data_IF_377590833632
#
_entry.id   IF_377590833632
#
_cell.length_a   1.000
_cell.length_b   1.000
_cell.length_c   1.000
_cell.angle_alpha   90.00
_cell.angle_beta   90.00
_cell.angle_gamma   90.00
#
_symmetry.space_group_name_H-M   'P 1'
#
loop_
_entity.id
_entity.type
_entity.pdbx_description
1 polymer ?
#
# COMPACT_ATOMS: atom_id res chain seq x y z
N UNK A 1 -91.32 -42.83 -48.66
CA UNK A 1 -91.21 -41.31 -48.76
C UNK A 1 -91.46 -40.56 -47.02
N UNK A 2 -90.03 -40.87 -46.68
CA UNK A 2 -90.06 -39.58 -44.98
C UNK A 2 -88.96 -39.56 -45.15
N UNK A 3 -88.48 -38.15 -45.25
CA UNK A 3 -87.77 -37.37 -45.36
C UNK A 3 -86.95 -36.72 -43.67
N UNK A 4 -86.11 -37.75 -43.26
CA UNK A 4 -85.94 -37.34 -41.68
C UNK A 4 -84.77 -36.02 -41.69
N UNK A 5 -84.97 -34.80 -41.22
CA UNK A 5 -84.44 -33.46 -40.82
C UNK A 5 -83.46 -33.59 -39.74
N UNK A 6 -82.54 -33.65 -39.61
CA UNK A 6 -81.09 -33.71 -38.78
C UNK A 6 -80.81 -32.39 -39.07
N UNK A 7 -80.92 -31.91 -37.33
CA UNK A 7 -80.79 -30.26 -37.04
C UNK A 7 -78.71 -30.34 -36.26
N UNK A 8 -77.55 -30.13 -37.05
CA UNK A 8 -76.82 -30.15 -36.20
C UNK A 8 -76.18 -28.94 -35.87
N UNK A 9 -76.29 -29.48 -34.48
CA UNK A 9 -75.97 -28.34 -33.36
C UNK A 9 -74.33 -27.62 -33.14
N UNK A 10 -73.99 -26.93 -34.10
CA UNK A 10 -72.60 -26.19 -33.99
C UNK A 10 -72.00 -25.67 -32.44
N UNK A 11 -71.54 -26.39 -31.70
CA UNK A 11 -70.73 -25.67 -30.55
C UNK A 11 -70.16 -25.08 -30.81
N UNK A 12 -69.95 -23.39 -31.02
CA UNK A 12 -68.58 -23.15 -31.44
C UNK A 12 -67.82 -22.94 -30.29
N UNK A 13 -66.92 -23.38 -29.79
CA UNK A 13 -65.46 -23.23 -28.82
C UNK A 13 -64.77 -21.84 -28.93
N UNK A 14 -65.18 -20.53 -28.01
CA UNK A 14 -64.59 -19.93 -27.89
C UNK A 14 -63.33 -20.28 -27.03
N UNK A 15 -62.13 -20.33 -28.20
CA UNK A 15 -60.42 -20.25 -27.76
C UNK A 15 -60.37 -18.78 -27.32
N UNK A 16 -60.60 -18.62 -26.18
CA UNK A 16 -59.86 -17.27 -25.55
C UNK A 16 -58.66 -17.52 -25.50
N UNK A 17 -57.68 -16.88 -26.73
CA UNK A 17 -56.19 -16.90 -27.17
C UNK A 17 -55.69 -16.30 -25.96
N UNK A 18 -55.34 -16.82 -24.75
CA UNK A 18 -54.72 -16.24 -24.34
C UNK A 18 -53.37 -15.02 -24.84
N UNK A 19 -53.32 -13.96 -25.05
CA UNK A 19 -52.33 -13.15 -25.53
C UNK A 19 -51.07 -13.47 -24.51
N UNK A 20 -50.22 -13.74 -25.17
CA UNK A 20 -48.67 -13.93 -24.76
C UNK A 20 -48.43 -12.61 -23.83
N UNK A 21 -48.46 -12.60 -22.87
CA UNK A 21 -47.86 -10.82 -21.73
C UNK A 21 -46.97 -10.48 -22.70
N UNK A 22 -47.34 -9.42 -22.83
CA UNK A 22 -46.28 -8.52 -23.99
C UNK A 22 -44.73 -7.93 -22.75
N UNK A 23 -44.29 -8.44 -23.21
CA UNK A 23 -42.81 -8.16 -22.23
C UNK A 23 -43.03 -6.78 -22.44
N UNK A 24 -42.99 -6.15 -21.36
CA UNK A 24 -42.80 -4.58 -21.55
C UNK A 24 -41.44 -4.06 -22.10
N UNK A 25 -41.96 -2.92 -22.77
CA UNK A 25 -40.54 -2.08 -23.70
C UNK A 25 -40.33 -0.85 -22.42
N UNK A 26 -38.63 -0.81 -22.67
CA UNK A 26 -38.12 -0.03 -21.86
C UNK A 26 -38.93 1.34 -21.92
N UNK A 27 -39.31 1.85 -23.26
CA UNK A 27 -40.62 3.11 -23.23
C UNK A 27 -41.69 3.58 -22.55
N UNK A 28 -42.07 2.22 -22.35
CA UNK A 28 -43.18 2.68 -21.22
C UNK A 28 -42.93 3.24 -19.81
N UNK A 29 -41.73 2.41 -19.32
CA UNK A 29 -40.98 2.62 -18.19
C UNK A 29 -40.35 4.07 -17.94
N UNK A 30 -39.50 4.29 -19.08
CA UNK A 30 -39.64 5.83 -19.89
C UNK A 30 -40.39 7.01 -19.57
N UNK A 31 -41.54 6.54 -19.93
CA UNK A 31 -42.65 7.41 -20.22
C UNK A 31 -42.66 8.22 -18.67
N UNK A 32 -42.26 7.78 -17.59
CA UNK A 32 -42.26 8.15 -15.96
C UNK A 32 -41.14 8.89 -15.89
N UNK A 33 -40.28 7.57 -15.86
CA UNK A 33 -38.94 7.33 -15.18
C UNK A 33 -37.58 8.08 -16.02
N UNK A 34 -38.20 8.51 -17.61
CA UNK A 34 -37.46 9.52 -17.99
C UNK A 34 -37.70 10.81 -18.17
N UNK A 35 -38.35 11.67 -17.37
CA UNK A 35 -38.62 12.76 -16.69
C UNK A 35 -37.34 13.14 -15.48
N UNK A 36 -36.73 14.03 -15.78
CA UNK A 36 -35.27 14.45 -14.53
C UNK A 36 -36.38 14.46 -12.95
N UNK A 37 -37.47 15.47 -13.02
CA UNK A 37 -38.09 15.60 -12.02
C UNK A 37 -38.50 14.59 -11.18
N UNK A 38 -38.63 13.14 -11.45
CA UNK A 38 -39.14 12.06 -11.07
C UNK A 38 -38.89 12.07 -9.61
N UNK A 39 -39.30 12.20 -8.53
CA UNK A 39 -39.13 11.50 -7.29
C UNK A 39 -40.38 10.48 -6.82
N UNK A 40 -39.50 9.64 -5.68
CA UNK A 40 -40.50 8.70 -5.11
C UNK A 40 -41.16 9.74 -3.91
N UNK A 41 -42.16 9.24 -2.83
CA UNK A 41 -42.82 9.64 -1.54
C UNK A 41 -42.29 10.44 -0.93
N UNK A 42 -40.63 9.47 -1.18
CA UNK A 42 -39.41 10.03 0.19
C UNK A 42 -38.53 11.51 -0.93
N UNK A 43 -39.14 11.88 -1.88
CA UNK A 43 -38.33 12.79 -2.56
C UNK A 43 -36.61 12.52 -3.06
N UNK A 44 -36.56 11.05 -3.21
CA UNK A 44 -35.37 10.77 -3.78
C UNK A 44 -35.39 10.49 -5.52
N UNK A 45 -34.74 10.98 -6.36
CA UNK A 45 -34.87 10.60 -7.96
C UNK A 45 -34.77 9.35 -8.01
N UNK A 46 -35.94 9.26 -8.64
CA UNK A 46 -36.03 7.57 -9.29
C UNK A 46 -36.14 8.23 -10.72
N UNK A 47 -35.61 9.11 -11.49
CA UNK A 47 -35.31 9.31 -12.78
C UNK A 47 -34.25 8.45 -13.66
N UNK A 48 -34.81 8.09 -14.92
CA UNK A 48 -33.51 6.88 -15.26
C UNK A 48 -33.18 7.89 -16.74
N UNK A 49 -31.59 8.23 -17.22
CA UNK A 49 -31.41 8.96 -18.44
C UNK A 49 -31.55 7.85 -19.26
N UNK A 50 -32.44 7.81 -20.31
CA UNK A 50 -32.40 6.83 -21.66
C UNK A 50 -31.04 6.22 -22.10
N UNK A 51 -30.24 7.64 -22.25
CA UNK A 51 -29.08 7.62 -23.22
C UNK A 51 -28.01 7.42 -21.96
N UNK A 52 -28.02 7.32 -21.23
CA UNK A 52 -26.81 6.66 -20.17
C UNK A 52 -26.76 5.72 -19.90
N UNK A 53 -28.35 4.95 -19.80
CA UNK A 53 -28.79 3.83 -19.90
C UNK A 53 -28.87 2.84 -21.44
N UNK A 54 -29.23 3.28 -22.64
CA UNK A 54 -28.78 2.40 -23.51
C UNK A 54 -27.17 2.82 -24.14
N UNK A 55 -26.02 3.43 -23.71
CA UNK A 55 -24.86 3.74 -23.70
C UNK A 55 -23.97 2.82 -22.69
N UNK A 56 -24.72 2.38 -21.11
CA UNK A 56 -24.10 1.25 -20.12
C UNK A 56 -24.00 -0.35 -20.63
N UNK A 57 -22.96 -1.10 -20.06
CA UNK A 57 -22.44 -2.10 -20.21
C UNK A 57 -24.15 -3.27 -20.32
N UNK A 58 -25.25 -2.70 -19.89
CA UNK A 58 -26.73 -3.21 -19.17
C UNK A 58 -27.62 -2.83 -20.68
N UNK A 59 -27.52 -1.70 -21.48
CA UNK A 59 -28.45 -0.84 -22.05
C UNK A 59 -29.51 -1.80 -23.12
N UNK A 60 -28.96 -2.69 -23.61
CA UNK A 60 -29.17 -4.09 -24.44
C UNK A 60 -30.56 -4.91 -23.28
N UNK A 61 -30.38 -4.67 -22.14
CA UNK A 61 -31.35 -5.75 -21.00
C UNK A 61 -32.99 -4.36 -21.06
N UNK A 62 -34.02 -5.79 -20.93
CA UNK A 62 -35.00 -4.80 -20.32
C UNK A 62 -35.09 -4.42 -18.94
N UNK A 63 -36.02 -3.54 -18.64
CA UNK A 63 -35.60 -2.26 -17.65
C UNK A 63 -36.49 -3.94 -16.55
N UNK A 64 -37.45 -4.71 -16.80
CA UNK A 64 -37.86 -5.82 -16.06
C UNK A 64 -36.96 -7.11 -16.07
N UNK A 65 -35.78 -7.14 -16.48
CA UNK A 65 -34.72 -8.01 -16.18
C UNK A 65 -34.23 -8.10 -15.11
N UNK A 66 -33.85 -6.81 -14.51
CA UNK A 66 -33.58 -6.42 -13.39
C UNK A 66 -35.11 -6.28 -12.12
N UNK A 67 -36.01 -5.43 -12.52
CA UNK A 67 -36.50 -4.72 -11.81
C UNK A 67 -37.83 -5.80 -11.79
N UNK A 68 -37.52 -6.88 -11.31
CA UNK A 68 -38.44 -8.79 -11.26
C UNK A 68 -40.28 -8.28 -11.14
N UNK A 69 -39.66 -7.65 -9.88
CA UNK A 69 -40.95 -7.66 -9.06
C UNK A 69 -41.92 -6.79 -9.78
N UNK A 70 -42.14 -5.42 -10.64
CA UNK A 70 -42.46 -4.82 -11.33
C UNK A 70 -43.72 -5.85 -12.49
N UNK A 71 -45.01 -5.74 -12.41
CA UNK A 71 -45.55 -6.79 -12.81
C UNK A 71 -46.87 -5.51 -13.64
N UNK A 72 -46.78 -4.39 -13.19
CA UNK A 72 -47.82 -3.88 -13.85
C UNK A 72 -47.46 -1.85 -13.65
N UNK A 73 -47.86 -1.16 -14.19
CA UNK A 73 -47.52 -0.12 -13.89
C UNK A 73 -49.10 0.98 -14.52
N UNK A 74 -49.31 2.09 -13.49
CA UNK A 74 -48.40 2.20 -12.31
C UNK A 74 -48.29 1.39 -11.20
N UNK A 75 -47.19 1.36 -10.97
CA UNK A 75 -46.48 0.14 -9.59
C UNK A 75 -46.54 1.41 -8.28
N UNK A 76 -46.85 0.30 -7.35
CA UNK A 76 -46.57 0.60 -5.83
C UNK A 76 -45.17 1.40 -5.87
N UNK A 77 -44.81 2.64 -5.15
CA UNK A 77 -43.92 3.16 -4.79
C UNK A 77 -42.36 2.42 -3.92
N UNK A 78 -43.24 1.51 -3.51
CA UNK A 78 -42.12 0.66 -2.21
C UNK A 78 -42.03 -0.63 -3.73
N UNK A 79 -40.83 -0.49 -4.11
CA UNK A 79 -40.67 -2.16 -5.28
C UNK A 79 -39.18 -2.61 -3.95
N UNK A 80 -39.42 -4.18 -4.88
CA UNK A 80 -38.32 -4.97 -4.13
C UNK A 80 -37.10 -4.46 -4.77
N UNK A 81 -35.67 -4.22 -3.87
CA UNK A 81 -34.77 -3.60 -4.57
C UNK A 81 -33.96 -5.09 -5.32
N UNK A 82 -33.26 -4.73 -6.34
CA UNK A 82 -33.10 -5.11 -7.55
C UNK A 82 -31.53 -6.26 -6.93
N UNK A 83 -31.93 -7.28 -7.16
CA UNK A 83 -30.45 -8.75 -7.30
C UNK A 83 -29.28 -8.76 -8.43
N UNK A 84 -28.56 -8.22 -8.24
CA UNK A 84 -27.54 -8.63 -8.96
C UNK A 84 -26.77 -9.47 -9.19
N UNK A 85 -27.01 -10.32 -7.86
CA UNK A 85 -26.17 -11.78 -8.04
C UNK A 85 -27.51 -12.51 -8.57
N UNK A 86 -28.30 -12.59 -9.51
CA UNK A 86 -28.97 -13.13 -10.01
C UNK A 86 -28.39 -13.58 -11.67
N UNK A 87 -27.39 -12.70 -12.07
CA UNK A 87 -26.90 -12.97 -13.13
C UNK A 87 -25.47 -12.94 -12.59
N UNK A 88 -24.33 -12.15 -11.23
CA UNK A 88 -23.55 -12.24 -10.97
C UNK A 88 -23.45 -12.94 -9.63
N UNK A 89 -23.49 -14.23 -9.77
CA UNK A 89 -23.42 -14.75 -8.69
C UNK A 89 -22.04 -15.08 -8.30
N UNK A 90 -20.88 -15.59 -9.08
CA UNK A 90 -19.40 -15.54 -8.53
C UNK A 90 -18.76 -14.22 -7.54
N UNK A 91 -19.23 -12.66 -8.63
CA UNK A 91 -18.82 -11.31 -8.11
C UNK A 91 -19.55 -11.59 -6.60
N UNK A 92 -20.69 -11.32 -6.64
CA UNK A 92 -21.26 -11.66 -5.11
C UNK A 92 -20.93 -12.84 -4.23
N UNK A 93 -20.54 -13.94 -4.80
CA UNK A 93 -19.77 -15.02 -3.56
C UNK A 93 -18.75 -14.22 -2.93
N UNK A 94 -17.73 -13.69 -3.65
CA UNK A 94 -16.31 -13.11 -3.81
C UNK A 94 -16.83 -11.90 -2.31
N UNK A 95 -17.85 -11.18 -3.16
CA UNK A 95 -18.15 -9.82 -1.94
C UNK A 95 -18.75 -10.41 -0.80
N UNK A 96 -19.27 -11.49 -0.62
CA UNK A 96 -19.97 -11.92 0.72
C UNK A 96 -18.77 -12.44 1.31
N UNK A 97 -17.72 -12.70 1.24
CA UNK A 97 -16.32 -13.38 1.63
C UNK A 97 -15.57 -12.47 1.51
N UNK A 98 -15.85 -11.27 1.38
CA UNK A 98 -15.05 -9.98 1.55
C UNK A 98 -15.05 -8.92 3.13
N UNK A 99 -14.23 -8.03 2.96
CA UNK A 99 -14.31 -7.34 4.49
C UNK A 99 -15.11 -6.36 4.33
N UNK A 100 -15.58 -6.47 2.98
CA UNK A 100 -16.39 -5.22 2.58
C UNK A 100 -18.13 -5.63 2.32
N UNK A 101 -18.08 -6.92 2.87
CA UNK A 101 -19.65 -7.85 2.70
C UNK A 101 -20.81 -6.69 3.74
N UNK A 102 -20.03 -6.45 4.82
CA UNK A 102 -21.16 -5.98 5.77
C UNK A 102 -21.31 -4.20 5.88
N UNK A 103 -20.84 -3.50 5.06
CA UNK A 103 -20.80 -2.16 4.95
C UNK A 103 -21.12 -1.81 4.10
N UNK A 104 -22.18 -2.03 3.11
CA UNK A 104 -22.65 -1.32 2.03
C UNK A 104 -24.26 -1.50 2.14
N UNK A 105 -24.85 -0.49 2.16
CA UNK A 105 -26.70 -0.98 1.95
C UNK A 105 -26.80 -1.18 0.66
N UNK A 106 -25.54 -0.64 -0.37
CA UNK A 106 -25.71 -1.16 -1.81
C UNK A 106 -24.31 -1.14 -2.42
N UNK A 107 -23.89 -2.59 -2.08
CA UNK A 107 -22.26 -2.79 -2.62
C UNK A 107 -21.83 -3.25 -3.30
N UNK A 108 -22.41 -3.28 -4.60
CA UNK A 108 -22.35 -3.20 -6.24
C UNK A 108 -22.18 -2.05 -6.55
N UNK A 109 -23.12 -1.12 -6.50
CA UNK A 109 -23.13 0.18 -6.52
C UNK A 109 -22.14 1.41 -6.16
N UNK A 110 -22.04 0.97 -4.72
CA UNK A 110 -20.73 1.83 -3.88
C UNK A 110 -19.28 1.49 -4.67
N UNK A 111 -19.40 0.90 -5.68
CA UNK A 111 -18.10 0.48 -6.55
C UNK A 111 -18.02 0.95 -8.13
N UNK A 112 -18.91 -0.14 -8.31
CA UNK A 112 -19.79 0.15 -9.86
C UNK A 112 -20.19 1.79 -10.41
N UNK A 113 -20.55 2.74 -9.01
CA UNK A 113 -21.74 3.62 -9.65
C UNK A 113 -23.10 3.05 -10.28
N UNK A 114 -24.01 3.87 -10.65
CA UNK A 114 -25.37 4.35 -10.82
C UNK A 114 -25.15 2.79 -12.02
N UNK A 115 -26.25 2.17 -11.44
CA UNK A 115 -26.97 0.52 -11.99
C UNK A 115 -27.46 1.13 -13.12
N UNK A 116 -27.77 2.47 -13.49
CA UNK A 116 -28.20 2.46 -15.02
C UNK A 116 -27.23 3.12 -15.95
N UNK A 117 -25.92 3.42 -15.49
CA UNK A 117 -24.68 3.68 -16.24
C UNK A 117 -23.74 3.04 -15.71
N UNK A 118 -23.90 2.02 -15.76
CA UNK A 118 -22.20 0.95 -15.39
C UNK A 118 -21.74 0.69 -16.75
N UNK A 119 -20.59 1.19 -16.89
CA UNK A 119 -19.59 0.70 -17.89
C UNK A 119 -18.52 -0.01 -18.04
N UNK A 120 -18.49 -0.44 -18.69
CA UNK A 120 -17.04 -1.54 -19.19
C UNK A 120 -16.21 -1.18 -18.14
N UNK A 121 -15.17 -1.68 -17.30
CA UNK A 121 -13.87 -1.51 -16.95
C UNK A 121 -12.48 -1.07 -18.05
N UNK A 122 -12.84 -0.82 -19.08
CA UNK A 122 -12.07 -0.01 -20.17
C UNK A 122 -12.41 0.68 -20.37
N UNK A 123 -13.80 1.57 -20.35
CA UNK A 123 -14.17 2.49 -20.54
C UNK A 123 -13.87 3.87 -19.59
N UNK A 124 -13.27 4.88 -19.97
CA UNK A 124 -12.68 5.91 -19.04
C UNK A 124 -13.58 6.41 -18.54
N UNK A 125 -15.02 6.12 -18.41
CA UNK A 125 -16.08 6.72 -18.05
C UNK A 125 -16.25 5.68 -16.68
N UNK A 126 -15.79 4.59 -16.63
CA UNK A 126 -16.33 3.27 -15.75
C UNK A 126 -15.45 3.79 -14.08
N UNK A 127 -16.32 3.68 -13.19
CA UNK A 127 -15.81 3.74 -11.89
C UNK A 127 -14.80 3.19 -11.58
N UNK A 128 -14.54 1.84 -12.39
CA UNK A 128 -13.72 0.94 -11.86
C UNK A 128 -12.70 1.22 -13.67
N UNK A 129 -12.51 2.08 -13.83
CA UNK A 129 -11.01 2.15 -14.88
C UNK A 129 -10.39 2.32 -14.34
N UNK A 130 -8.73 1.99 -14.80
CA UNK A 130 -7.36 1.84 -13.78
C UNK A 130 -7.45 2.74 -13.65
N UNK A 131 -7.41 4.16 -13.83
CA UNK A 131 -7.09 5.02 -13.63
C UNK A 131 -7.96 6.19 -12.53
N UNK A 132 -9.61 5.24 -12.22
CA UNK A 132 -10.62 5.60 -11.29
C UNK A 132 -11.00 4.98 -10.48
N UNK A 133 -10.12 3.91 -10.40
CA UNK A 133 -9.85 2.60 -8.92
C UNK A 133 -9.40 4.16 -7.81
N UNK A 134 -8.46 4.10 -7.84
CA UNK A 134 -7.76 4.96 -6.43
C UNK A 134 -9.30 5.92 -5.95
N UNK A 135 -9.50 6.77 -6.92
CA UNK A 135 -10.67 7.59 -6.53
C UNK A 135 -11.69 7.25 -5.95
N UNK A 136 -12.53 5.69 -6.36
CA UNK A 136 -13.90 5.48 -5.90
C UNK A 136 -13.26 4.28 -4.40
N UNK A 137 -11.75 3.89 -4.54
CA UNK A 137 -11.62 3.45 -3.58
C UNK A 137 -11.61 4.40 -2.21
N UNK A 138 -10.69 5.28 -2.58
CA UNK A 138 -10.43 6.55 -1.79
C UNK A 138 -11.53 7.83 -1.18
N UNK A 139 -13.09 7.16 -1.67
CA UNK A 139 -14.41 7.96 -1.65
C UNK A 139 -14.47 7.72 0.08
N UNK A 140 -14.00 6.01 0.39
CA UNK A 140 -13.77 5.73 1.66
C UNK A 140 -12.81 6.11 2.36
N UNK A 141 -12.17 5.34 1.91
CA UNK A 141 -10.11 5.17 2.66
C UNK A 141 -9.16 6.24 2.30
N UNK A 142 -10.27 7.40 1.69
CA UNK A 142 -9.11 8.54 1.86
C UNK A 142 -9.96 9.84 2.77
N UNK A 143 -11.49 9.04 3.45
CA UNK A 143 -11.78 10.08 4.58
C UNK A 143 -11.67 9.78 6.27
N UNK A 144 -10.92 11.01 6.47
CA UNK A 144 -10.13 10.29 7.77
C UNK A 144 -11.43 9.92 8.85
N UNK A 145 -12.76 10.23 9.00
CA UNK A 145 -13.92 9.83 9.84
C UNK A 145 -14.13 8.58 9.51
N UNK A 146 -13.90 8.33 7.81
CA UNK A 146 -14.24 6.68 7.88
C UNK A 146 -13.30 5.72 8.46
N UNK A 147 -11.50 6.31 8.29
CA UNK A 147 -10.21 5.37 8.36
C UNK A 147 -10.46 5.28 9.79
N UNK A 148 -10.68 6.56 10.74
CA UNK A 148 -10.56 6.27 12.10
C UNK A 148 -11.62 5.62 12.99
N UNK A 149 -12.91 5.55 12.43
CA UNK A 149 -13.88 4.81 12.83
C UNK A 149 -13.38 2.99 12.56
N UNK A 150 -12.58 2.38 11.78
CA UNK A 150 -12.46 1.47 11.53
C UNK A 150 -11.06 1.10 12.17
N UNK A 151 -10.24 2.17 12.53
CA UNK A 151 -8.95 2.24 12.91
C UNK A 151 -7.86 1.96 11.57
N UNK A 152 -8.33 2.26 10.53
CA UNK A 152 -7.43 2.44 9.43
C UNK A 152 -6.70 3.45 9.43
N UNK A 153 -5.57 3.43 8.82
CA UNK A 153 -4.69 4.75 7.98
C UNK A 153 -5.56 5.41 7.00
N UNK A 154 -5.40 6.62 6.78
CA UNK A 154 -6.00 7.13 5.56
C UNK A 154 -4.61 6.83 4.61
N UNK A 155 -5.10 5.59 3.97
CA UNK A 155 -3.69 5.18 2.32
C UNK A 155 -3.90 6.05 1.22
N UNK A 156 -5.06 7.09 1.34
CA UNK A 156 -5.48 7.75 0.04
C UNK A 156 -4.04 8.61 -0.62
N UNK A 157 -3.73 9.68 0.40
CA UNK A 157 -2.68 10.03 -0.15
C UNK A 157 -1.58 9.50 -0.26
N UNK A 158 -0.65 8.77 0.62
CA UNK A 158 0.16 7.79 0.54
C UNK A 158 0.21 7.17 -0.51
N UNK A 159 -0.82 6.88 -0.88
CA UNK A 159 -0.75 5.84 -2.53
C UNK A 159 -0.62 6.91 -3.75
N UNK A 160 -0.89 8.27 -3.66
CA UNK A 160 -0.50 9.57 -4.59
C UNK A 160 1.02 9.72 -4.56
N UNK A 161 1.70 9.75 -3.29
CA UNK A 161 2.65 9.74 -2.94
C UNK A 161 4.20 8.77 -3.40
N UNK A 162 3.12 7.19 -4.02
CA UNK A 162 4.17 6.16 -4.44
C UNK A 162 4.40 6.26 -5.81
N UNK A 163 5.71 5.56 -6.12
CA UNK A 163 6.17 5.74 -7.34
C UNK A 163 4.44 4.53 -8.48
N UNK A 164 4.08 3.95 -7.98
CA UNK A 164 2.76 3.10 -8.46
C UNK A 164 2.24 4.42 -8.89
N UNK A 165 1.14 5.21 -7.91
CA UNK A 165 0.37 6.28 -7.63
C UNK A 165 0.83 7.53 -8.98
N UNK A 166 2.17 7.58 -8.79
CA UNK A 166 3.27 8.87 -9.53
C UNK A 166 2.63 8.49 -11.08
N UNK A 167 2.91 7.17 -11.48
CA UNK A 167 2.89 6.45 -12.73
C UNK A 167 1.43 6.24 -13.20
N UNK A 168 0.58 5.71 -12.29
CA UNK A 168 -0.46 5.99 -13.14
C UNK A 168 -1.13 7.20 -12.90
N UNK A 169 -1.16 8.36 -12.10
CA UNK A 169 -1.86 9.52 -12.25
C UNK A 169 -1.56 10.64 -12.99
N UNK A 170 -0.06 10.50 -13.04
CA UNK A 170 1.11 11.58 -13.61
C UNK A 170 1.18 10.87 -15.27
N UNK A 171 1.75 9.88 -15.53
CA UNK A 171 2.44 9.34 -16.84
C UNK A 171 0.85 8.54 -17.16
N UNK A 172 0.05 8.40 -16.74
CA UNK A 172 -1.46 7.91 -17.48
C UNK A 172 -0.48 6.31 -17.46
N UNK A 173 -0.10 5.48 -16.89
CA UNK A 173 0.53 4.16 -17.05
C UNK A 173 -0.19 3.18 -16.63
N UNK A 174 -1.73 3.13 -17.49
CA UNK A 174 -2.89 2.37 -16.86
C UNK A 174 -2.25 0.52 -16.25
N UNK A 175 -1.19 0.31 -16.85
CA UNK A 175 -0.51 -1.18 -16.29
C UNK A 175 0.38 -0.76 -15.04
N UNK A 176 0.17 0.36 -14.21
CA UNK A 176 0.82 0.89 -13.19
C UNK A 176 -0.22 -0.30 -11.90
N UNK A 177 0.70 -0.06 -10.67
CA UNK A 177 -0.20 -0.73 -9.82
C UNK A 177 -1.62 0.32 -9.18
N UNK A 178 -2.47 0.05 -9.05
CA UNK A 178 -3.65 0.15 -8.03
C UNK A 178 -4.03 -0.32 -7.17
N UNK A 179 -4.87 0.25 -6.33
CA UNK A 179 -5.66 -0.79 -5.07
C UNK A 179 -5.78 -2.12 -4.75
N UNK A 180 -6.81 -2.61 -6.49
CA UNK A 180 -6.99 -3.66 -6.90
C UNK A 180 -5.85 -4.67 -6.90
N UNK A 181 -4.80 -4.40 -7.96
CA UNK A 181 -3.72 -5.03 -8.05
C UNK A 181 -3.01 -5.64 -7.26
N UNK A 182 -3.19 -5.24 -5.93
CA UNK A 182 -2.27 -5.63 -4.49
C UNK A 182 -3.60 -6.42 -3.60
N UNK A 183 -4.77 -5.80 -3.71
CA UNK A 183 -5.67 -6.63 -2.81
C UNK A 183 -6.85 -7.07 -3.50
N UNK A 184 -6.96 -7.20 -4.68
CA UNK A 184 -8.13 -7.96 -5.25
C UNK A 184 -9.19 -6.85 -5.54
N UNK A 185 -10.48 -7.54 -6.39
CA UNK A 185 -11.64 -6.37 -6.19
C UNK A 185 -12.70 -7.31 -5.67
N UNK A 186 -13.45 -8.24 -5.77
CA UNK A 186 -14.83 -8.94 -4.88
C UNK A 186 -14.44 -9.77 -4.06
N UNK A 187 -13.05 -9.67 -3.60
CA UNK A 187 -12.76 -11.15 -2.22
C UNK A 187 -11.89 -10.57 -1.83
N UNK A 188 -11.61 -9.16 -1.32
CA UNK A 188 -10.87 -8.38 -0.92
C UNK A 188 -10.96 -9.09 0.75
N UNK A 189 -10.09 -9.71 0.93
CA UNK A 189 -9.15 -10.36 2.34
C UNK A 189 -8.94 -9.65 3.61
N UNK A 190 -9.04 -9.61 4.61
CA UNK A 190 -8.34 -8.75 5.41
C UNK A 190 -6.75 -9.35 5.53
N UNK A 191 -5.30 -8.15 5.53
CA UNK A 191 -3.89 -8.84 5.78
C UNK A 191 -3.99 -10.25 6.45
N UNK A 192 -4.72 -10.25 7.73
CA UNK A 192 -4.33 -11.18 8.76
C UNK A 192 -5.03 -12.38 8.28
N UNK A 193 -5.54 -12.77 7.02
CA UNK A 193 -6.34 -14.04 6.74
C UNK A 193 -4.89 -14.72 5.79
N UNK A 194 -4.35 -15.68 5.88
CA UNK A 194 -3.99 -16.51 4.97
C UNK A 194 -4.09 -16.52 3.53
N UNK A 195 -5.32 -16.62 3.07
CA UNK A 195 -6.16 -16.39 1.94
C UNK A 195 -5.55 -15.38 1.11
N UNK A 196 -5.56 -13.78 2.11
CA UNK A 196 -5.43 -12.75 1.47
C UNK A 196 -4.06 -12.35 0.33
N UNK A 197 -4.23 -11.82 -0.53
CA UNK A 197 -3.34 -11.68 -1.31
C UNK A 197 -1.93 -10.34 -0.51
N UNK A 198 -2.50 -9.87 0.27
CA UNK A 198 -1.88 -8.69 1.23
C UNK A 198 -1.38 -9.53 2.95
N UNK A 199 -1.56 -10.89 2.48
CA UNK A 199 -1.26 -11.66 3.82
C UNK A 199 0.29 -11.99 3.63
N UNK A 200 1.10 -11.97 4.71
CA UNK A 200 2.57 -11.92 5.16
C UNK A 200 3.28 -12.50 3.73
N UNK A 201 3.12 -14.39 4.06
CA UNK A 201 3.99 -15.05 3.23
C UNK A 201 3.36 -14.69 1.77
N UNK A 202 2.20 -14.01 1.73
CA UNK A 202 1.66 -14.16 -0.17
C UNK A 202 1.98 -12.47 -0.59
N UNK A 203 2.58 -12.09 0.47
CA UNK A 203 3.49 -10.13 -0.45
C UNK A 203 4.47 -10.60 -1.87
N UNK A 204 5.51 -11.46 -1.64
CA UNK A 204 6.24 -12.22 -2.62
C UNK A 204 5.31 -11.85 -4.18
N UNK A 205 4.77 -13.30 -3.67
CA UNK A 205 3.64 -13.62 -5.22
C UNK A 205 2.53 -12.62 -5.34
N UNK A 206 2.17 -11.43 -4.79
CA UNK A 206 1.48 -10.18 -5.26
C UNK A 206 2.47 -9.07 -5.83
N UNK A 207 3.50 -9.09 -5.47
CA UNK A 207 4.55 -8.32 -6.22
C UNK A 207 4.86 -8.67 -7.10
N UNK A 208 5.30 -10.36 -7.61
CA UNK A 208 5.83 -10.88 -7.99
C UNK A 208 4.59 -11.13 -9.76
N UNK A 209 3.46 -10.74 -9.39
CA UNK A 209 2.91 -10.50 -10.71
C UNK A 209 3.13 -10.18 -11.83
N UNK A 210 3.81 -8.39 -11.08
CA UNK A 210 4.51 -7.72 -12.16
C UNK A 210 6.09 -7.36 -12.53
N UNK A 211 6.64 -8.12 -10.73
CA UNK A 211 8.13 -7.66 -10.26
C UNK A 211 8.50 -9.27 -10.30
N UNK A 212 8.69 -10.34 -11.56
CA UNK A 212 8.93 -11.21 -11.74
C UNK A 212 10.42 -11.17 -11.41
N UNK A 213 10.71 -10.34 -12.11
CA UNK A 213 12.66 -10.90 -12.18
C UNK A 213 13.25 -10.70 -10.35
N UNK A 214 12.69 -9.93 -10.25
CA UNK A 214 13.08 -9.18 -8.88
C UNK A 214 12.48 -9.73 -7.66
N UNK A 215 11.40 -10.77 -7.56
CA UNK A 215 11.24 -11.36 -7.10
C UNK A 215 11.65 -12.96 -7.07
N UNK A 216 12.06 -13.65 -8.06
CA UNK A 216 13.09 -14.60 -8.33
C UNK A 216 14.42 -14.22 -7.44
N UNK A 217 14.71 -12.96 -7.50
CA UNK A 217 16.49 -12.92 -7.01
C UNK A 217 15.65 -12.94 -4.91
N UNK A 218 15.23 -12.61 -5.27
CA UNK A 218 14.71 -12.04 -3.47
C UNK A 218 14.13 -13.68 -3.29
N UNK A 219 13.82 -14.87 -3.65
CA UNK A 219 13.30 -16.07 -3.33
C UNK A 219 14.67 -16.80 -3.40
N UNK A 220 15.69 -16.44 -3.65
CA UNK A 220 16.93 -16.93 -3.99
C UNK A 220 17.31 -16.72 -2.56
N UNK A 221 17.42 -15.31 -2.08
CA UNK A 221 18.37 -15.19 -0.29
C UNK A 221 17.69 -15.45 0.36
N UNK A 222 18.21 -14.98 1.59
CA UNK A 222 18.02 -15.73 2.82
C UNK A 222 16.70 -15.56 3.20
N UNK A 223 16.29 -14.35 2.82
CA UNK A 223 14.52 -13.96 3.37
C UNK A 223 13.97 -14.56 2.72
N UNK A 224 13.84 -14.61 1.46
CA UNK A 224 12.50 -15.25 0.50
C UNK A 224 12.24 -16.88 0.80
N UNK A 225 13.71 -17.79 1.32
CA UNK A 225 14.09 -18.99 1.86
C UNK A 225 13.41 -18.82 3.22
N UNK A 226 13.43 -18.06 3.85
CA UNK A 226 12.39 -17.67 5.33
C UNK A 226 11.04 -17.58 5.12
N UNK A 227 10.89 -16.98 4.46
CA UNK A 227 9.57 -16.69 4.09
C UNK A 227 9.28 -18.10 3.43
N UNK A 228 9.64 -18.62 2.53
CA UNK A 228 9.41 -19.85 1.76
C UNK A 228 9.22 -20.88 2.86
N UNK A 229 9.68 -21.15 4.16
CA UNK A 229 9.91 -21.98 4.98
C UNK A 229 8.28 -21.45 6.05
N UNK A 230 7.91 -20.36 5.54
CA UNK A 230 6.30 -20.38 6.60
C UNK A 230 6.86 -19.26 7.81
N UNK A 231 8.16 -18.43 7.54
CA UNK A 231 8.35 -17.82 8.94
C UNK A 231 7.93 -16.48 8.67
N UNK A 232 7.11 -15.96 9.72
CA UNK A 232 6.03 -14.55 10.04
C UNK A 232 7.22 -13.56 10.06
N UNK A 233 8.27 -13.78 10.85
CA UNK A 233 9.28 -12.73 11.16
C UNK A 233 10.36 -12.47 9.79
N UNK A 234 10.38 -13.38 9.32
CA UNK A 234 11.08 -12.98 7.81
C UNK A 234 10.60 -11.59 7.26
N UNK A 235 11.40 -11.08 7.03
CA UNK A 235 10.78 -9.41 5.58
C UNK A 235 10.51 -9.81 4.65
N UNK A 236 9.40 -9.36 3.66
CA UNK A 236 8.93 -8.98 2.81
C UNK A 236 8.96 -7.86 2.20
N UNK A 237 8.34 -7.71 0.89
CA UNK A 237 8.75 -6.46 -0.15
C UNK A 237 8.45 -5.85 0.82
N UNK A 238 6.81 -5.10 1.25
CA UNK A 238 6.45 -4.21 1.95
C UNK A 238 7.47 -3.45 3.01
N UNK A 239 7.85 -4.79 3.88
CA UNK A 239 8.42 -4.28 4.91
C UNK A 239 10.52 -3.91 4.64
N UNK A 240 10.29 -3.36 3.63
CA UNK A 240 11.53 -2.28 2.91
C UNK A 240 11.03 -1.34 2.21
N UNK A 241 9.89 -1.66 1.41
CA UNK A 241 9.76 -0.99 0.37
C UNK A 241 8.27 0.43 1.04
N UNK A 242 7.61 -0.05 2.10
CA UNK A 242 6.53 -0.05 2.34
C UNK A 242 5.40 -0.60 1.57
N UNK A 243 4.02 -0.45 2.08
CA UNK A 243 2.90 -0.93 0.89
C UNK A 243 1.80 0.10 0.37
N UNK A 244 1.82 1.67 0.85
CA UNK A 244 1.36 2.62 0.06
C UNK A 244 2.06 3.62 -0.49
N UNK A 245 2.85 4.01 0.49
CA UNK A 245 4.16 4.91 0.39
C UNK A 245 5.23 4.28 -0.30
N UNK A 246 4.91 4.12 -1.27
CA UNK A 246 6.30 2.97 -1.94
C UNK A 246 7.26 4.12 -2.85
N UNK A 247 8.47 4.27 -2.11
CA UNK A 247 9.01 5.14 -3.05
C UNK A 247 10.08 4.67 -4.18
N UNK A 248 10.73 5.41 -5.03
CA UNK A 248 11.87 5.35 -5.72
C UNK A 248 13.09 4.45 -5.17
N UNK A 249 13.37 3.45 -5.49
CA UNK A 249 15.42 2.96 -5.11
C UNK A 249 15.85 4.30 -5.30
N UNK A 250 16.10 4.74 -6.16
CA UNK A 250 17.18 5.98 -6.57
C UNK A 250 16.95 6.86 -5.98
N UNK A 251 15.70 7.52 -4.90
CA UNK A 251 15.14 8.90 -4.71
C UNK A 251 16.72 8.66 -3.18
N UNK A 252 16.93 10.27 -2.67
CA UNK A 252 17.54 9.98 -1.53
C UNK A 252 16.86 9.78 0.20
N UNK A 253 15.73 9.76 0.05
CA UNK A 253 14.45 9.30 0.68
C UNK A 253 14.79 7.87 0.96
N UNK A 254 14.65 7.43 -0.25
CA UNK A 254 14.34 6.13 0.56
C UNK A 254 15.64 5.53 0.70
N UNK A 255 17.30 5.92 -0.38
CA UNK A 255 18.83 5.82 0.59
C UNK A 255 18.54 5.84 2.24
N UNK A 256 18.33 7.15 1.99
CA UNK A 256 18.49 7.83 4.00
C UNK A 256 17.46 6.49 4.51
N UNK A 257 16.24 5.73 4.62
CA UNK A 257 15.59 5.44 5.19
C UNK A 257 16.11 3.97 5.28
N UNK A 258 16.73 3.53 3.88
CA UNK A 258 16.88 2.01 4.01
C UNK A 258 17.50 1.44 5.25
N UNK A 259 18.68 1.70 5.56
CA UNK A 259 20.00 1.47 6.38
C UNK A 259 19.01 1.55 7.85
N UNK A 260 18.05 2.35 8.52
CA UNK A 260 17.43 2.31 9.77
C UNK A 260 16.31 0.73 9.22
N UNK A 261 15.69 0.58 8.43
CA UNK A 261 14.92 -0.35 7.62
C UNK A 261 15.71 -1.88 8.47
N UNK A 262 16.78 -2.12 7.81
CA UNK A 262 17.44 -3.01 8.01
C UNK A 262 17.54 -3.33 9.53
N UNK A 263 17.61 -2.45 10.19
CA UNK A 263 18.42 -1.75 11.52
C UNK A 263 17.19 -2.48 12.76
N UNK A 264 15.86 -2.52 12.54
CA UNK A 264 15.05 -2.71 12.71
C UNK A 264 15.07 -3.91 13.54
N UNK A 265 15.58 -5.02 12.66
CA UNK A 265 16.06 -6.35 12.94
C UNK A 265 16.68 -6.99 12.97
N UNK A 266 18.29 -6.28 12.32
CA UNK A 266 19.36 -6.54 12.64
C UNK A 266 20.34 -5.30 13.23
N UNK A 267 19.81 -5.33 14.82
CA UNK A 267 20.18 -4.35 15.36
C UNK A 267 21.26 -4.75 16.01
N UNK A 268 22.50 -5.31 16.31
CA UNK A 268 23.84 -5.32 16.45
C UNK A 268 24.97 -5.36 15.19
N UNK A 269 23.99 -5.54 14.08
CA UNK A 269 25.07 -5.36 13.05
C UNK A 269 24.89 -3.47 12.73
N UNK A 270 23.71 -2.80 12.65
CA UNK A 270 23.28 -1.70 13.02
C UNK A 270 24.35 -0.85 13.89
N UNK A 271 24.41 -1.23 15.04
CA UNK A 271 24.59 -0.71 16.05
C UNK A 271 26.43 -0.24 15.88
N UNK A 272 27.24 -1.53 15.23
CA UNK A 272 28.42 -1.56 14.81
C UNK A 272 28.70 -1.06 13.34
N UNK A 273 27.55 -1.17 12.28
CA UNK A 273 27.72 -0.05 11.18
C UNK A 273 27.72 1.65 11.32
N UNK A 274 26.95 1.68 12.63
CA UNK A 274 26.92 3.33 13.03
C UNK A 274 28.09 3.83 13.04
N UNK A 275 29.18 3.08 13.75
CA UNK A 275 30.25 3.55 14.03
C UNK A 275 31.32 3.51 12.84
N UNK A 276 30.57 3.53 11.93
CA UNK A 276 31.91 3.80 10.72
C UNK A 276 31.44 5.01 9.94
N UNK A 277 32.90 4.92 9.49
CA UNK A 277 33.13 6.46 8.31
C UNK A 277 31.82 6.34 7.43
N UNK A 278 31.14 5.27 6.50
CA UNK A 278 30.32 5.21 5.95
C UNK A 278 28.62 5.80 6.57
N UNK A 279 28.42 5.15 7.79
CA UNK A 279 27.31 5.42 8.25
C UNK A 279 27.10 6.87 8.71
N UNK A 280 28.40 7.62 9.44
CA UNK A 280 28.62 9.21 9.93
C UNK A 280 28.85 9.77 8.93
N UNK A 281 29.31 9.75 7.49
CA UNK A 281 29.41 10.31 6.43
C UNK A 281 27.71 10.75 6.07
N UNK A 282 26.87 9.63 6.27
CA UNK A 282 25.45 9.57 5.83
C UNK A 282 24.77 10.10 6.49
N UNK A 283 24.87 10.07 7.72
CA UNK A 283 24.19 10.50 8.55
C UNK A 283 24.48 11.96 9.31
N UNK A 284 25.84 12.03 9.43
CA UNK A 284 26.27 13.46 10.17
C UNK A 284 26.75 14.85 9.14
N UNK A 285 26.75 13.81 8.09
CA UNK A 285 27.50 15.16 6.77
C UNK A 285 26.56 15.25 5.43
N UNK A 286 25.32 14.02 5.88
CA UNK A 286 23.82 14.29 5.13
C UNK A 286 24.61 13.68 3.38
N UNK A 287 25.49 12.83 3.39
CA UNK A 287 25.81 12.77 1.73
C UNK A 287 25.53 11.22 1.65
N UNK A 288 24.43 11.63 0.71
CA UNK A 288 23.75 9.99 0.44
C UNK A 288 24.05 9.25 -0.45
N UNK A 289 25.17 9.26 -1.22
CA UNK A 289 26.14 8.23 -1.56
C UNK A 289 26.72 7.57 -1.02
N UNK A 290 27.06 7.52 0.40
CA UNK A 290 27.82 6.51 1.47
C UNK A 290 27.07 5.11 0.98
N UNK A 291 28.03 4.27 1.34
CA UNK A 291 27.58 2.92 0.99
C UNK A 291 26.85 2.50 2.14
N UNK A 292 25.38 2.19 1.66
CA UNK A 292 24.72 1.20 2.96
C UNK A 292 24.66 -0.02 3.15
N UNK A 293 24.28 -0.38 3.73
CA UNK A 293 23.88 -2.11 3.97
C UNK A 293 23.64 -3.19 2.69
N UNK A 294 22.70 -2.40 1.75
CA UNK A 294 22.71 -3.10 0.56
C UNK A 294 23.83 -2.82 -0.48
N UNK A 295 24.52 -1.58 -0.09
CA UNK A 295 25.83 -1.63 -1.00
C UNK A 295 26.38 -2.63 -0.94
N UNK A 296 26.62 -3.60 0.46
CA UNK A 296 27.82 -4.10 0.52
C UNK A 296 27.04 -5.56 0.12
N UNK A 297 25.72 -5.78 0.84
CA UNK A 297 24.86 -7.27 0.92
C UNK A 297 24.24 -7.77 -0.05
N UNK A 298 24.10 -6.62 -1.03
CA UNK A 298 22.95 -6.38 -2.30
C UNK A 298 21.81 -6.51 -1.22
N UNK A 299 20.87 -6.15 -2.41
CA UNK A 299 19.28 -5.64 -1.79
C UNK A 299 18.16 -7.04 -1.83
N UNK A 300 18.09 -7.42 -2.94
CA UNK A 300 17.14 -8.28 -3.01
C UNK A 300 17.13 -10.11 -3.05
N UNK A 301 18.70 -10.35 -3.55
CA UNK A 301 19.70 -11.98 -3.66
C UNK A 301 20.46 -11.58 -2.44
N UNK A 302 19.68 -11.39 -0.99
CA UNK A 302 20.86 -11.55 0.06
C UNK A 302 21.21 -13.00 0.35
N UNK A 303 22.60 -12.89 0.10
CA UNK A 303 23.05 -14.61 0.00
C UNK A 303 24.40 -14.09 1.75
N UNK A 304 24.40 -15.08 2.37
CA UNK A 304 25.43 -15.62 3.36
C UNK A 304 26.97 -15.56 2.85
N UNK A 305 27.56 -15.25 3.53
CA UNK A 305 29.02 -14.79 3.33
C UNK A 305 30.18 -16.26 3.22
N UNK A 306 29.01 -17.23 3.51
CA UNK A 306 29.62 -18.65 2.94
C UNK A 306 28.79 -19.17 1.39
N UNK A 307 28.20 -18.38 0.58
CA UNK A 307 27.94 -18.71 -0.78
C UNK A 307 28.57 -18.09 -1.37
N UNK A 308 29.42 -18.69 -2.37
CA UNK A 308 30.58 -17.83 -3.36
C UNK A 308 29.92 -17.25 -3.95
N UNK A 309 28.98 -16.77 -4.60
CA UNK A 309 27.74 -15.74 -5.07
C UNK A 309 27.92 -14.14 -4.42
N UNK A 310 28.06 -14.95 -2.92
CA UNK A 310 27.90 -13.66 -2.54
C UNK A 310 28.23 -12.60 -2.67
N UNK A 311 28.16 -10.78 -2.61
CA UNK A 311 29.16 -10.03 -3.00
C UNK A 311 30.22 -9.71 -1.56
N UNK A 312 29.60 -10.17 -0.37
CA UNK A 312 30.42 -10.32 0.77
C UNK A 312 31.23 -11.84 1.30
N UNK A 313 31.55 -12.62 0.28
CA UNK A 313 32.16 -13.50 0.31
C UNK A 313 33.56 -13.24 0.39
N UNK A 314 34.59 -13.72 0.74
CA UNK A 314 35.86 -13.33 1.05
C UNK A 314 36.35 -13.00 -0.41
N UNK A 315 36.14 -14.37 -1.17
CA UNK A 315 36.59 -14.24 -2.76
C UNK A 315 36.20 -12.96 -3.42
N UNK A 316 35.38 -12.23 -3.11
CA UNK A 316 34.51 -11.40 -3.46
C UNK A 316 34.89 -9.53 -2.82
N UNK A 317 35.07 -9.44 -2.05
CA UNK A 317 35.17 -8.71 -1.15
C UNK A 317 36.26 -7.80 -1.86
N UNK A 318 37.24 -7.91 -2.66
CA UNK A 318 37.86 -6.64 -3.71
C UNK A 318 37.06 -6.21 -4.30
N UNK A 319 36.67 -6.80 -5.26
CA UNK A 319 35.21 -6.32 -6.71
C UNK A 319 34.41 -5.52 -5.65
N UNK A 320 34.04 -5.87 -4.25
CA UNK A 320 32.63 -5.44 -3.80
C UNK A 320 33.35 -3.67 -3.57
N UNK A 321 33.98 -3.92 -2.59
CA UNK A 321 35.07 -2.52 -1.98
C UNK A 321 35.24 -1.58 -3.47
N UNK A 322 36.11 -2.38 -4.08
CA UNK A 322 36.55 -1.66 -5.33
C UNK A 322 35.47 -1.06 -6.43
N UNK A 323 34.24 -1.07 -6.40
CA UNK A 323 33.00 -0.52 -7.00
C UNK A 323 32.76 1.44 -6.45
N UNK A 324 33.53 1.48 -5.20
CA UNK A 324 33.46 2.65 -4.69
C UNK A 324 34.91 3.25 -4.71
N UNK A 325 35.57 2.39 -4.15
CA UNK A 325 37.26 2.52 -3.99
C UNK A 325 38.24 2.35 -4.76
N UNK A 326 38.45 2.62 -5.74
CA UNK A 326 39.27 2.84 -6.81
C UNK A 326 40.92 2.17 -6.31
N UNK A 327 41.21 1.19 -6.70
CA UNK A 327 42.60 0.76 -6.28
C UNK A 327 42.62 0.28 -4.65
N UNK A 328 40.95 -0.85 -4.52
CA UNK A 328 40.73 -2.01 -3.30
C UNK A 328 41.87 -3.05 -3.62
N UNK A 329 42.45 -3.47 -2.78
CA UNK A 329 43.18 -4.69 -2.58
C UNK A 329 43.07 -5.98 -1.14
N UNK A 330 43.62 -6.95 -1.79
CA UNK A 330 43.64 -7.74 -0.24
C UNK A 330 44.05 -7.33 0.85
N UNK A 331 44.73 -6.05 1.16
CA UNK A 331 45.05 -5.47 2.68
C UNK A 331 44.01 -4.63 2.83
N UNK A 332 43.33 -3.83 1.68
CA UNK A 332 42.43 -2.99 2.40
C UNK A 332 40.85 -3.94 2.47
N UNK A 333 40.87 -4.83 2.15
CA UNK A 333 39.54 -5.67 2.88
C UNK A 333 39.88 -6.41 3.42
N UNK A 334 41.24 -6.11 4.67
CA UNK A 334 40.59 -6.47 5.76
C UNK A 334 40.02 -5.97 6.94
N UNK A 335 39.61 -4.57 6.17
CA UNK A 335 38.58 -3.73 7.32
C UNK A 335 37.41 -4.53 7.51
N UNK A 336 36.87 -4.64 9.00
CA UNK A 336 36.00 -5.05 9.42
C UNK A 336 35.09 -4.02 9.61
N UNK A 337 33.54 -3.69 8.83
CA UNK A 337 32.90 -2.85 8.72
C UNK A 337 31.38 -3.21 10.01
N UNK A 338 31.54 -4.41 10.72
CA UNK A 338 31.16 -4.56 12.01
C UNK A 338 32.09 -5.09 13.11
N UNK A 339 33.12 -4.63 13.06
CA UNK A 339 33.79 -4.56 14.32
C UNK A 339 33.06 -4.04 15.62
N UNK A 340 33.26 -4.45 16.28
CA UNK A 340 32.35 -3.74 17.57
C UNK A 340 33.66 -3.55 19.06
N UNK A 341 33.65 -2.46 19.00
CA UNK A 341 34.51 -1.61 20.09
C UNK A 341 33.84 -1.92 21.17
N UNK A 342 32.54 -2.02 21.80
CA UNK A 342 32.72 -2.55 22.80
C UNK A 342 32.24 -3.59 23.35
N UNK A 343 32.70 -4.46 22.45
CA UNK A 343 32.49 -6.16 23.22
C UNK A 343 34.40 -7.05 23.24
N UNK A 344 34.75 -7.16 24.30
CA UNK A 344 35.83 -7.38 24.51
C UNK A 344 35.84 -8.50 24.01
N UNK A 345 34.98 -9.68 24.17
CA UNK A 345 34.85 -10.93 23.66
C UNK A 345 34.99 -11.43 21.80
N UNK A 346 34.40 -10.39 21.08
CA UNK A 346 34.67 -10.37 19.55
C UNK A 346 35.99 -9.27 19.03
N UNK A 347 36.87 -8.66 19.79
CA UNK A 347 37.34 -7.06 19.08
C UNK A 347 38.34 -6.99 20.86
N UNK A 348 39.07 -7.88 21.32
CA UNK A 348 39.66 -7.56 22.27
C UNK A 348 40.54 -6.47 22.38
N UNK A 349 41.48 -6.22 21.21
CA UNK A 349 42.44 -5.17 21.08
C UNK A 349 41.40 -3.79 20.29
N UNK A 350 40.37 -4.05 19.99
CA UNK A 350 39.53 -2.75 19.71
C UNK A 350 38.93 -2.41 20.95
N UNK A 351 38.32 -2.95 21.49
CA UNK A 351 38.09 -2.96 23.21
C UNK A 351 38.83 -2.09 23.70
N UNK A 352 39.96 -2.82 24.39
CA UNK A 352 41.12 -1.96 25.10
C UNK A 352 41.61 -0.77 24.71
N UNK A 353 41.74 -0.81 23.73
CA UNK A 353 41.90 0.82 22.73
C UNK A 353 40.81 1.81 22.75
N UNK A 354 40.08 1.66 22.56
CA UNK A 354 38.65 2.33 23.47
C UNK A 354 38.67 2.86 24.43
N UNK A 355 38.36 1.99 25.10
CA UNK A 355 39.00 2.23 26.54
C UNK A 355 40.13 2.92 26.92
N UNK A 356 41.18 2.88 26.97
CA UNK A 356 41.95 3.93 26.84
C UNK A 356 42.29 5.19 26.90
N UNK A 357 41.30 5.52 25.23
CA UNK A 357 41.43 6.53 24.64
C UNK A 357 40.40 7.02 25.18
N UNK A 358 39.03 6.67 25.57
CA UNK A 358 37.80 7.27 26.40
C UNK A 358 38.47 7.57 27.64
N UNK A 359 39.32 7.13 28.59
CA UNK A 359 39.91 7.24 30.10
C UNK A 359 40.64 8.31 29.64
N UNK A 360 41.36 8.20 28.34
CA UNK A 360 42.52 9.78 28.25
C UNK A 360 41.77 10.66 28.09
N UNK A 361 40.89 11.09 27.32
CA UNK A 361 39.66 11.74 27.03
C UNK A 361 39.46 12.64 27.96
N UNK A 362 38.33 11.50 29.06
CA UNK A 362 37.66 11.99 30.17
C UNK A 362 38.81 12.68 31.48
N UNK A 363 39.89 11.88 31.29
CA UNK A 363 40.78 12.79 32.20
C UNK A 363 41.35 13.84 31.90
N UNK A 364 41.30 14.36 30.53
CA UNK A 364 42.07 15.51 30.29
C UNK A 364 41.10 16.52 30.35
N UNK A 365 39.83 16.31 30.05
CA UNK A 365 38.52 17.31 29.76
C UNK A 365 38.36 17.59 31.77
N UNK A 366 38.30 16.43 32.05
CA UNK A 366 38.78 16.68 33.83
C UNK A 366 39.11 17.36 34.30
N UNK A 367 40.35 17.58 33.58
CA UNK A 367 41.55 17.97 33.82
C UNK A 367 41.10 19.62 33.65
N UNK A 368 40.99 19.97 32.83
CA UNK A 368 41.24 21.32 32.25
C UNK A 368 39.81 21.99 32.66
N UNK A 369 38.71 21.60 32.67
CA UNK A 369 37.13 22.06 33.48
C UNK A 369 38.07 21.82 34.85
N UNK A 370 38.54 21.41 35.79
CA UNK A 370 38.87 22.35 36.86
C UNK A 370 39.75 22.86 37.15
N UNK A 371 40.67 23.30 36.03
CA UNK A 371 41.52 24.22 35.73
C UNK A 371 41.14 25.86 35.65
N UNK A 372 40.17 25.54 34.34
CA UNK A 372 39.39 26.97 34.19
C UNK A 372 38.01 27.26 35.69
N UNK A 373 37.88 26.08 36.16
CA UNK A 373 36.98 26.73 37.34
C UNK A 373 37.72 27.14 38.39
N UNK A 374 38.80 26.82 38.86
CA UNK A 374 39.65 27.39 39.50
C UNK A 374 40.31 28.57 39.17
N UNK A 375 40.39 28.73 38.08
CA UNK A 375 41.38 30.15 37.47
C UNK A 375 39.85 31.44 37.45
N UNK A 376 38.53 30.75 37.07
CA UNK A 376 37.83 31.78 36.87
C UNK A 376 37.24 32.15 38.57
N UNK A 377 37.48 31.35 39.82
CA UNK A 377 37.45 31.52 40.87
C UNK A 377 38.52 32.75 41.76
N UNK A 378 39.47 32.25 41.32
CA UNK A 378 40.77 33.35 40.74
C UNK A 378 40.19 34.72 40.95
N UNK A 379 40.29 34.64 39.03
CA UNK A 379 40.20 35.84 38.68
C UNK A 379 38.45 36.58 38.95
N UNK A 380 37.62 36.25 40.18
CA UNK A 380 36.37 36.70 40.49
C UNK A 380 37.01 37.38 41.89
N UNK A 381 38.17 36.81 42.52
CA UNK A 381 38.59 36.90 44.08
C UNK A 381 39.47 38.43 43.49
N UNK A 382 40.25 38.01 42.57
CA UNK A 382 41.18 39.51 42.07
C UNK A 382 40.43 40.57 41.53
N UNK A 383 39.56 40.22 41.60
CA UNK A 383 38.47 42.00 40.76
C UNK A 383 37.77 42.06 41.82
N UNK A 384 37.42 41.43 42.72
CA UNK A 384 36.82 41.54 43.89
C UNK A 384 37.60 42.51 44.80
N UNK A 385 38.73 41.89 44.93
CA UNK A 385 40.33 42.81 46.03
C UNK A 385 40.18 44.13 45.19
N UNK A 386 40.61 44.17 43.75
CA UNK A 386 40.59 45.11 43.16
C UNK A 386 39.62 46.66 43.58
N UNK A 387 38.65 45.96 43.49
CA UNK A 387 37.34 46.80 43.69
C UNK A 387 37.39 47.19 45.37
N UNK A 388 37.45 46.51 46.23
CA UNK A 388 38.02 47.04 47.65
C UNK A 388 39.38 47.81 48.14
N UNK A 389 40.05 47.67 47.20
CA UNK A 389 41.21 48.23 47.23
C UNK A 389 41.33 49.43 46.34
N UNK A 390 40.38 49.87 45.53
CA UNK A 390 40.32 51.26 44.54
C UNK A 390 39.23 52.46 45.22
N UNK A 391 38.71 51.60 46.46
CA UNK A 391 37.91 52.47 46.85
C UNK A 391 38.26 53.27 48.23
N UNK A 392 39.03 53.74 48.35
CA UNK A 392 39.87 53.90 49.46
C UNK A 392 40.35 55.36 48.89
N UNK A 393 40.41 56.15 47.69
CA UNK A 393 41.38 57.34 47.19
C UNK A 393 40.24 58.39 46.78
N UNK A 394 39.05 58.29 46.99
CA UNK A 394 37.95 59.32 46.92
C UNK A 394 37.34 59.84 48.05
N UNK A 395 37.73 60.17 48.89
CA UNK A 395 37.19 60.66 50.17
C UNK A 395 38.12 61.97 50.76
#
# INVERSE_FOLDING_TARGET
>A
MKTAFSITLALGALLVAAAPGMAQANSDCLTCHGDAGMQDASGHSVSVDAHKFDASLHGSLKCGDCHTAIKEYPHPDQVTPVKCDTCHADEAAGLAGSVHSVRAEHPCTSCHGDAHAIFPKDDPKSAVYPLNIPRTCGACHGNDAVAKKHGLPNVYPMYFDSIHGFALSKECLLVAANCTSCHGSHHILSHNDPQSRTYKVNIPKTCGSCHAGITADYMGGVHGKAVAAGKLDAPVCSDCHAAHAILQPTEAEFRTQSTPICGSCHKEKFSTYRDTFHSQLGSLGGYVETARCWDCHGAHEILPASDPRSPIAPANLVKTCGRCHAGANASFVKYQPHANAHSRKLNPALYYVTLFMNLLLVSVLTFFMIHTILWLIRSRYDQVKRRSAGGGKHA
#
